data_IF_617494820164
#
_entry.id   IF_617494820164
#
_cell.length_a   1.000
_cell.length_b   1.000
_cell.length_c   1.000
_cell.angle_alpha   90.00
_cell.angle_beta   90.00
_cell.angle_gamma   90.00
#
_symmetry.space_group_name_H-M   'P 1'
#
loop_
_entity.id
_entity.type
_entity.pdbx_description
1 polymer ?
#
# COMPACT_ATOMS: atom_id res chain seq x y z
N UNK A 1 -63.13 -35.94 -27.35
CA UNK A 1 -63.92 -36.65 -28.17
C UNK A 1 -62.72 -38.11 -28.42
N UNK A 2 -62.59 -38.98 -27.87
CA UNK A 2 -62.36 -40.47 -28.37
C UNK A 2 -60.99 -40.55 -28.88
N UNK A 3 -60.00 -41.11 -27.79
CA UNK A 3 -59.75 -42.32 -28.11
C UNK A 3 -58.35 -42.69 -29.15
N UNK A 4 -57.11 -42.61 -28.90
CA UNK A 4 -56.16 -43.99 -28.21
C UNK A 4 -56.65 -45.48 -28.79
N UNK A 5 -55.17 -45.53 -29.70
CA UNK A 5 -55.00 -46.69 -29.79
C UNK A 5 -53.33 -47.02 -29.56
N UNK A 6 -53.01 -48.21 -29.34
CA UNK A 6 -51.95 -48.41 -28.48
C UNK A 6 -50.59 -49.68 -28.97
N UNK A 7 -49.71 -49.80 -29.10
CA UNK A 7 -48.67 -50.62 -29.14
C UNK A 7 -48.07 -50.98 -30.09
N UNK A 8 -46.26 -52.01 -30.36
CA UNK A 8 -46.29 -53.22 -28.96
C UNK A 8 -45.12 -52.61 -28.76
N UNK A 9 -44.53 -53.50 -27.64
CA UNK A 9 -43.18 -53.74 -26.86
C UNK A 9 -42.25 -54.34 -27.33
N UNK A 10 -40.92 -53.91 -26.84
CA UNK A 10 -39.36 -54.55 -26.97
C UNK A 10 -38.63 -53.83 -26.56
N UNK A 11 -37.66 -54.17 -25.36
CA UNK A 11 -37.15 -55.38 -25.28
C UNK A 11 -36.40 -54.79 -23.74
N UNK A 12 -35.44 -56.24 -23.29
CA UNK A 12 -35.17 -56.37 -21.55
C UNK A 12 -33.68 -56.75 -21.71
N UNK A 13 -33.17 -55.28 -20.76
CA UNK A 13 -31.86 -55.73 -21.13
C UNK A 13 -31.50 -55.11 -19.35
N UNK A 14 -31.27 -55.88 -18.51
CA UNK A 14 -30.71 -55.53 -17.22
C UNK A 14 -29.24 -56.42 -16.99
N UNK A 15 -28.67 -55.47 -15.95
CA UNK A 15 -27.44 -55.81 -15.45
C UNK A 15 -26.00 -55.45 -16.06
N UNK A 16 -25.01 -54.56 -15.44
CA UNK A 16 -23.67 -54.36 -14.74
C UNK A 16 -23.90 -53.44 -14.06
N UNK A 17 -23.36 -53.42 -12.87
CA UNK A 17 -22.86 -53.12 -11.78
C UNK A 17 -21.81 -52.77 -12.35
N UNK A 18 -21.11 -51.22 -12.33
CA UNK A 18 -20.08 -50.50 -12.39
C UNK A 18 -19.59 -49.67 -11.35
N UNK A 19 -19.61 -49.76 -10.28
CA UNK A 19 -19.04 -48.91 -9.07
C UNK A 19 -17.39 -47.91 -9.87
N UNK A 20 -17.98 -46.92 -9.93
CA UNK A 20 -17.06 -45.72 -9.94
C UNK A 20 -16.89 -44.68 -9.34
N UNK A 21 -16.65 -44.62 -8.13
CA UNK A 21 -16.87 -43.71 -6.98
C UNK A 21 -15.19 -42.75 -7.42
N UNK A 22 -15.05 -42.18 -8.94
CA UNK A 22 -14.00 -41.32 -9.19
C UNK A 22 -14.85 -40.19 -8.98
N UNK A 23 -14.98 -39.80 -8.36
CA UNK A 23 -13.53 -38.93 -7.67
C UNK A 23 -13.88 -37.36 -8.09
N UNK A 24 -15.19 -36.74 -7.68
CA UNK A 24 -15.25 -34.90 -7.33
C UNK A 24 -13.96 -34.72 -6.73
N UNK A 25 -12.75 -34.94 -6.67
CA UNK A 25 -11.60 -34.76 -6.21
C UNK A 25 -10.70 -34.19 -7.18
N UNK A 26 -11.44 -33.54 -8.12
CA UNK A 26 -10.08 -32.62 -9.19
C UNK A 26 -11.41 -31.08 -9.54
N UNK A 27 -11.80 -30.26 -8.45
CA UNK A 27 -12.60 -29.27 -8.31
C UNK A 27 -12.32 -28.55 -7.36
N UNK A 28 -11.70 -28.75 -6.00
CA UNK A 28 -10.60 -27.94 -4.83
C UNK A 28 -9.84 -27.97 -4.79
N UNK A 29 -8.74 -27.89 -6.00
CA UNK A 29 -7.42 -27.09 -6.11
C UNK A 29 -8.11 -25.57 -5.83
N UNK A 30 -8.45 -25.20 -4.16
CA UNK A 30 -8.58 -23.95 -4.04
C UNK A 30 -7.55 -23.20 -4.77
N UNK A 31 -7.59 -22.44 -6.14
CA UNK A 31 -6.32 -21.60 -6.78
C UNK A 31 -5.97 -20.19 -5.92
N UNK A 32 -5.22 -20.30 -5.40
CA UNK A 32 -4.69 -19.53 -4.40
C UNK A 32 -4.62 -18.38 -5.17
N UNK A 33 -5.18 -17.34 -4.50
CA UNK A 33 -5.39 -15.72 -5.01
C UNK A 33 -4.15 -15.30 -5.64
N UNK A 34 -4.44 -15.08 -6.49
CA UNK A 34 -2.45 -14.29 -7.53
C UNK A 34 -2.35 -13.40 -6.11
N UNK A 35 -0.61 -13.53 -5.99
CA UNK A 35 -0.09 -12.80 -5.21
C UNK A 35 -0.43 -11.16 -5.39
N UNK A 36 -0.54 -10.30 -4.37
CA UNK A 36 -0.49 -8.95 -4.60
C UNK A 36 0.60 -8.24 -5.09
N UNK A 37 1.05 -7.95 -6.05
CA UNK A 37 2.27 -7.24 -6.24
C UNK A 37 2.90 -6.19 -5.32
N UNK A 38 3.58 -6.03 -4.88
CA UNK A 38 4.68 -5.71 -3.84
C UNK A 38 4.29 -4.12 -3.72
N UNK A 39 4.68 -3.39 -5.26
CA UNK A 39 4.20 -2.10 -5.44
C UNK A 39 2.99 -1.80 -4.96
N UNK A 40 2.01 -2.34 -4.62
CA UNK A 40 0.85 -2.10 -4.65
C UNK A 40 0.77 -2.09 -2.94
N UNK A 41 1.12 -3.19 -2.41
CA UNK A 41 1.42 -3.08 -0.96
C UNK A 41 1.73 -1.66 -0.28
N UNK A 42 2.89 -1.85 -0.64
CA UNK A 42 4.00 -0.51 -0.22
C UNK A 42 3.45 0.60 -0.60
N UNK A 43 2.29 1.16 -1.04
CA UNK A 43 1.16 2.43 -1.02
C UNK A 43 0.39 2.21 -0.08
N UNK A 44 -0.48 0.70 -0.47
CA UNK A 44 -1.82 0.75 0.31
C UNK A 44 -1.57 0.57 2.16
N UNK A 45 -0.67 0.25 2.77
CA UNK A 45 -0.49 -0.02 3.46
C UNK A 45 0.84 0.14 4.36
N UNK A 46 0.90 0.67 5.60
CA UNK A 46 2.10 0.46 6.67
C UNK A 46 1.93 -0.88 7.30
N UNK A 47 2.96 -1.93 6.85
CA UNK A 47 2.94 -3.39 7.48
C UNK A 47 4.12 -3.26 8.40
N UNK A 48 3.31 -4.12 9.34
CA UNK A 48 4.18 -4.58 10.57
C UNK A 48 4.67 -5.64 10.21
N UNK A 49 6.54 -6.39 11.14
CA UNK A 49 6.79 -6.99 10.66
C UNK A 49 5.93 -8.86 10.32
N UNK A 50 5.28 -9.16 12.00
CA UNK A 50 4.43 -10.60 11.37
C UNK A 50 3.26 -10.15 10.78
N UNK A 51 2.51 -9.34 10.13
CA UNK A 51 1.71 -9.31 8.94
C UNK A 51 2.73 -9.41 7.63
N UNK A 52 3.36 -8.54 7.48
CA UNK A 52 4.25 -9.35 6.09
C UNK A 52 4.49 -10.76 6.07
N UNK A 53 5.21 -11.12 7.05
CA UNK A 53 5.20 -12.49 7.15
C UNK A 53 4.04 -13.49 7.42
N UNK A 54 2.98 -13.23 7.37
CA UNK A 54 1.42 -13.71 7.33
C UNK A 54 1.33 -13.85 5.56
N UNK A 55 1.84 -12.96 5.15
CA UNK A 55 1.74 -12.53 3.99
C UNK A 55 2.30 -13.06 2.91
N UNK A 56 4.00 -13.15 3.53
CA UNK A 56 5.02 -14.48 2.42
C UNK A 56 4.38 -16.08 2.91
N UNK A 57 3.94 -16.40 4.22
CA UNK A 57 3.92 -17.62 4.86
C UNK A 57 2.47 -18.21 3.65
N UNK A 58 1.51 -17.34 3.51
CA UNK A 58 0.43 -17.41 3.34
C UNK A 58 0.24 -17.84 1.18
N UNK A 59 1.62 -17.24 0.94
CA UNK A 59 1.39 -16.50 -0.59
C UNK A 59 0.85 -15.44 -0.87
N UNK A 60 0.16 -14.59 -0.06
CA UNK A 60 -0.22 -13.52 -0.37
C UNK A 60 0.84 -12.25 -1.38
N UNK A 61 2.23 -12.53 -1.01
CA UNK A 61 3.07 -12.39 -1.66
C UNK A 61 4.29 -12.86 -2.09
N UNK A 62 5.14 -12.88 -3.20
CA UNK A 62 6.26 -13.62 -3.19
C UNK A 62 7.00 -13.85 -2.33
N UNK A 63 8.10 -14.84 -1.89
CA UNK A 63 9.10 -14.81 -1.50
C UNK A 63 9.96 -13.51 -1.81
N UNK A 64 10.39 -12.89 -2.60
CA UNK A 64 11.04 -12.17 -3.43
C UNK A 64 10.53 -10.95 -2.88
N UNK A 65 9.24 -10.46 -2.98
CA UNK A 65 8.48 -9.49 -2.94
C UNK A 65 8.78 -9.16 -1.32
N UNK A 66 8.42 -10.46 -0.63
CA UNK A 66 8.30 -10.27 0.32
C UNK A 66 9.90 -9.85 1.36
N UNK A 67 11.08 -10.02 0.81
CA UNK A 67 12.03 -9.57 1.36
C UNK A 67 12.47 -8.45 0.83
N UNK A 68 11.97 -7.99 -0.32
CA UNK A 68 11.95 -6.51 -0.95
C UNK A 68 11.12 -5.40 -0.47
N UNK A 69 10.18 -5.72 0.51
CA UNK A 69 9.05 -4.97 1.04
C UNK A 69 10.04 -5.13 2.52
N UNK A 70 10.13 -5.92 3.18
CA UNK A 70 11.25 -6.19 4.72
C UNK A 70 12.44 -5.25 4.26
N UNK A 71 13.32 -5.32 3.16
CA UNK A 71 14.14 -3.86 2.95
C UNK A 71 13.62 -2.89 2.84
N UNK A 72 12.37 -2.18 2.27
CA UNK A 72 12.32 -0.94 2.20
C UNK A 72 11.44 -0.81 3.24
N UNK A 73 10.95 -1.55 4.32
CA UNK A 73 10.38 -0.94 5.53
C UNK A 73 11.62 -0.81 6.73
N UNK A 74 12.71 -1.55 6.20
CA UNK A 74 14.11 -1.64 7.05
C UNK A 74 14.41 -0.27 7.23
N UNK A 75 14.72 0.58 5.60
CA UNK A 75 15.12 1.62 5.24
C UNK A 75 14.20 3.03 5.74
N UNK A 76 12.77 2.69 5.58
CA UNK A 76 12.19 3.76 6.24
C UNK A 76 12.26 4.08 7.40
N UNK A 77 12.47 2.96 8.46
CA UNK A 77 12.52 3.12 9.86
C UNK A 77 13.37 3.49 10.48
N UNK A 78 15.05 2.86 9.12
CA UNK A 78 15.94 3.19 10.07
C UNK A 78 16.38 2.58 10.87
N UNK A 79 17.01 2.91 12.34
CA UNK A 79 17.12 1.74 13.59
C UNK A 79 15.78 1.21 13.99
N UNK A 80 15.00 2.32 13.90
CA UNK A 80 13.06 1.50 14.37
C UNK A 80 12.98 0.18 13.34
N UNK A 81 13.77 -0.01 12.60
CA UNK A 81 13.05 -1.46 11.51
C UNK A 81 14.16 -2.26 11.73
N UNK A 82 15.05 -2.55 12.67
CA UNK A 82 15.45 -3.78 12.82
C UNK A 82 14.74 -4.60 13.10
N UNK A 83 13.80 -5.34 13.31
CA UNK A 83 12.60 -6.60 13.13
C UNK A 83 12.68 -6.74 11.18
N UNK A 84 12.08 -5.56 10.77
CA UNK A 84 12.53 -5.69 9.09
C UNK A 84 13.79 -6.07 8.35
N UNK A 85 14.67 -5.73 9.19
CA UNK A 85 16.27 -5.50 8.86
C UNK A 85 16.60 -6.94 9.19
N UNK A 86 15.84 -7.72 9.77
CA UNK A 86 16.52 -9.53 10.01
C UNK A 86 15.45 -10.38 9.19
N UNK A 87 14.38 -9.83 8.71
CA UNK A 87 13.49 -10.71 8.15
C UNK A 87 13.89 -10.56 6.69
N UNK A 88 14.54 -9.32 6.10
CA UNK A 88 14.84 -9.16 4.86
C UNK A 88 15.81 -10.21 4.37
N UNK A 89 17.09 -10.60 5.58
CA UNK A 89 18.03 -11.40 5.42
C UNK A 89 17.83 -12.96 6.06
N UNK A 90 16.76 -12.80 6.45
CA UNK A 90 16.24 -14.37 6.68
C UNK A 90 15.80 -15.46 6.45
N UNK A 91 16.24 -16.63 6.91
CA UNK A 91 15.80 -17.59 6.28
C UNK A 91 14.58 -18.09 6.76
N UNK A 92 13.81 -19.18 5.80
CA UNK A 92 12.32 -19.05 5.99
C UNK A 92 11.59 -19.81 6.75
N UNK A 93 12.32 -20.47 7.83
CA UNK A 93 11.91 -20.79 9.26
C UNK A 93 11.43 -18.96 9.99
N UNK A 94 12.25 -18.36 10.06
CA UNK A 94 12.57 -17.40 10.41
C UNK A 94 10.95 -16.40 10.21
N UNK A 95 10.83 -16.34 9.18
CA UNK A 95 9.40 -15.79 8.60
C UNK A 95 8.25 -16.77 9.12
N UNK A 96 8.18 -18.12 9.06
CA UNK A 96 7.23 -19.00 9.76
C UNK A 96 7.26 -18.24 11.18
N UNK A 97 8.55 -18.28 11.92
CA UNK A 97 8.33 -17.77 13.30
C UNK A 97 7.49 -16.62 13.54
N UNK A 98 7.86 -15.64 12.94
CA UNK A 98 7.25 -14.21 12.82
C UNK A 98 5.88 -14.22 12.33
N UNK A 99 5.37 -15.52 11.68
CA UNK A 99 3.68 -15.37 11.29
C UNK A 99 3.25 -15.97 12.34
N UNK A 100 3.53 -16.70 13.21
CA UNK A 100 2.73 -17.25 13.94
C UNK A 100 2.51 -16.64 15.50
N UNK A 101 3.42 -15.36 15.62
CA UNK A 101 3.55 -15.08 16.58
C UNK A 101 2.36 -13.36 16.51
N UNK A 102 2.13 -13.39 14.72
CA UNK A 102 1.43 -12.40 14.33
C UNK A 102 0.24 -12.24 15.05
N UNK A 103 -0.59 -11.14 15.39
CA UNK A 103 -1.95 -11.02 16.11
C UNK A 103 -3.13 -11.56 14.73
N UNK A 104 -4.14 -11.20 15.60
CA UNK A 104 -5.47 -10.98 14.46
C UNK A 104 -5.69 -9.91 13.31
N UNK A 105 -4.23 -8.75 13.71
CA UNK A 105 -4.73 -8.11 12.78
C UNK A 105 -3.73 -8.12 11.18
N UNK A 106 -3.09 -9.36 11.66
CA UNK A 106 -2.22 -9.33 10.15
C UNK A 106 -3.85 -10.33 9.19
N UNK A 107 -4.35 -10.83 9.76
CA UNK A 107 -5.19 -11.44 8.80
C UNK A 107 -6.58 -10.31 8.19
N UNK A 108 -6.75 -9.26 9.13
CA UNK A 108 -7.68 -8.08 8.42
C UNK A 108 -6.72 -6.97 7.71
N UNK A 109 -5.47 -6.93 7.63
CA UNK A 109 -4.73 -5.99 7.02
C UNK A 109 -4.73 -6.92 5.41
N UNK A 110 -4.72 -8.23 5.48
CA UNK A 110 -4.48 -8.90 4.16
C UNK A 110 -6.07 -9.12 3.48
N UNK A 111 -7.41 -8.99 4.01
CA UNK A 111 -8.16 -9.08 3.45
C UNK A 111 -8.62 -7.60 3.06
N UNK A 112 -7.96 -6.32 3.75
CA UNK A 112 -8.47 -5.24 3.32
C UNK A 112 -7.72 -5.06 1.58
N UNK A 113 -6.51 -5.34 1.89
CA UNK A 113 -5.71 -5.81 0.08
C UNK A 113 -6.25 -6.14 -0.49
N UNK A 114 -7.20 -7.09 -0.24
CA UNK A 114 -7.72 -8.06 -1.20
C UNK A 114 -9.02 -7.32 -1.49
N UNK A 115 -9.78 -6.70 -0.94
CA UNK A 115 -10.66 -5.83 -0.97
C UNK A 115 -10.51 -5.05 -1.86
N UNK A 116 -9.35 -4.12 -1.52
CA UNK A 116 -8.78 -2.90 -1.86
C UNK A 116 -8.40 -3.11 -3.47
N UNK A 117 -7.81 -4.71 -3.81
CA UNK A 117 -7.43 -5.41 -5.39
C UNK A 117 -8.60 -5.41 -6.30
N UNK A 118 -9.60 -5.83 -5.78
CA UNK A 118 -11.02 -5.92 -5.83
C UNK A 118 -11.79 -4.71 -7.02
N UNK A 119 -11.22 -3.64 -6.41
CA UNK A 119 -11.87 -2.53 -6.11
C UNK A 119 -13.51 -2.32 -4.98
N UNK A 120 -13.51 -2.96 -3.97
CA UNK A 120 -13.87 -3.26 -3.31
C UNK A 120 -13.19 -2.62 -1.35
N UNK A 121 -12.95 -1.19 -1.37
CA UNK A 121 -12.03 -0.80 -0.56
C UNK A 121 -12.82 -0.78 0.25
N UNK A 122 -12.28 -1.39 1.68
CA UNK A 122 -13.10 -1.00 3.47
C UNK A 122 -12.18 -0.19 3.63
N UNK A 123 -13.28 1.24 3.62
CA UNK A 123 -12.92 2.75 4.63
C UNK A 123 -11.71 2.73 5.69
N UNK A 124 -12.14 1.32 6.42
CA UNK A 124 -11.79 1.48 7.50
C UNK A 124 -10.91 0.69 7.88
N UNK A 125 -10.38 -0.37 6.73
CA UNK A 125 -9.09 -0.54 6.62
C UNK A 125 -7.68 0.22 5.98
N UNK A 126 -8.37 0.94 5.29
CA UNK A 126 -7.39 2.41 4.80
C UNK A 126 -7.42 3.23 6.05
N UNK A 127 -8.02 3.72 6.98
CA UNK A 127 -8.04 4.31 8.14
C UNK A 127 -7.31 3.73 9.21
N UNK A 128 -7.28 2.81 9.21
CA UNK A 128 -6.59 1.33 10.17
C UNK A 128 -5.22 1.09 9.83
N UNK A 129 -5.09 0.90 8.62
CA UNK A 129 -3.47 -0.01 8.11
C UNK A 129 -2.94 1.18 7.67
N UNK A 130 -3.31 2.42 7.01
CA UNK A 130 -2.29 3.73 6.41
C UNK A 130 -2.74 5.13 7.33
N UNK A 131 -3.69 5.49 7.15
CA UNK A 131 -3.71 6.74 7.63
C UNK A 131 -3.83 6.61 9.58
N UNK A 132 -4.26 5.83 10.05
CA UNK A 132 -3.67 5.54 11.68
C UNK A 132 -2.32 5.32 11.62
N UNK A 133 -1.96 5.03 11.51
CA UNK A 133 -0.28 4.06 11.63
C UNK A 133 0.92 5.70 11.21
N UNK A 134 0.57 5.98 10.22
CA UNK A 134 0.30 7.17 9.99
C UNK A 134 1.11 8.65 11.32
N UNK A 135 -0.96 9.10 11.53
CA UNK A 135 -0.73 9.75 12.57
C UNK A 135 -0.12 9.61 13.63
N UNK A 136 0.22 7.98 14.09
CA UNK A 136 1.03 7.92 15.14
C UNK A 136 2.74 7.80 15.17
N UNK A 137 2.93 8.14 13.98
CA UNK A 137 4.35 8.09 13.15
C UNK A 137 5.40 7.25 13.16
N UNK A 138 4.27 6.39 13.10
CA UNK A 138 5.23 4.70 12.70
C UNK A 138 5.17 4.29 11.48
N UNK A 139 5.00 5.12 10.16
CA UNK A 139 5.45 5.03 9.05
C UNK A 139 7.04 5.27 8.82
N UNK A 140 7.45 6.19 9.26
CA UNK A 140 8.81 6.90 8.57
C UNK A 140 9.49 6.63 10.39
N UNK A 141 11.44 6.82 10.02
CA UNK A 141 12.13 7.31 10.84
C UNK A 141 11.65 9.31 10.93
N UNK A 142 10.98 9.38 11.28
CA UNK A 142 10.93 10.69 11.43
C UNK A 142 12.44 11.86 12.09
N UNK A 143 13.48 11.29 12.49
CA UNK A 143 14.31 11.91 12.90
C UNK A 143 15.66 11.66 12.05
N UNK A 144 15.54 10.68 11.19
CA UNK A 144 16.48 10.24 9.70
C UNK A 144 16.42 11.32 8.78
N UNK A 145 16.99 12.16 8.03
CA UNK A 145 16.52 12.49 6.45
C UNK A 145 16.60 12.38 5.92
N UNK A 146 17.69 11.08 5.75
CA UNK A 146 18.15 9.63 4.77
C UNK A 146 16.92 8.98 4.58
N UNK A 147 15.93 8.50 5.47
CA UNK A 147 14.85 7.77 5.64
C UNK A 147 13.52 8.56 4.94
N UNK A 148 13.70 9.60 5.49
CA UNK A 148 12.60 10.94 4.93
C UNK A 148 13.09 11.21 3.22
N UNK A 149 13.83 11.29 3.03
CA UNK A 149 14.50 11.25 1.12
C UNK A 149 13.56 10.34 0.42
N UNK A 150 13.33 8.98 1.05
CA UNK A 150 12.46 7.74 0.43
C UNK A 150 10.88 7.96 0.84
N UNK A 151 10.81 8.87 1.55
CA UNK A 151 9.06 8.79 1.63
C UNK A 151 8.25 9.17 0.48
N UNK A 152 7.14 8.08 0.32
CA UNK A 152 6.32 7.85 -1.17
C UNK A 152 5.00 8.04 -0.78
N UNK A 153 5.03 7.95 0.46
CA UNK A 153 3.05 8.02 1.24
C UNK A 153 2.84 9.78 1.25
N UNK A 154 1.86 9.88 0.56
CA UNK A 154 1.16 11.62 1.14
C UNK A 154 0.70 11.17 3.10
N UNK A 155 0.26 10.36 3.25
CA UNK A 155 -0.65 10.24 3.68
C UNK A 155 0.52 10.47 5.00
N UNK A 156 1.57 9.89 5.26
CA UNK A 156 2.56 9.97 6.34
C UNK A 156 3.06 11.48 6.18
N UNK A 157 3.33 12.13 5.41
CA UNK A 157 3.70 13.82 5.32
C UNK A 157 2.35 14.84 6.29
N UNK A 158 1.28 14.32 5.15
CA UNK A 158 0.28 14.77 6.16
C UNK A 158 0.36 15.05 7.74
N UNK A 159 0.12 13.50 8.14
CA UNK A 159 0.17 13.23 9.39
C UNK A 159 1.33 13.87 10.15
N UNK A 160 2.75 14.23 9.37
CA UNK A 160 3.85 15.08 10.49
C UNK A 160 3.93 16.34 9.97
N UNK A 161 2.56 16.80 9.42
CA UNK A 161 2.13 18.22 9.25
C UNK A 161 1.58 18.66 10.76
N UNK A 162 0.27 17.43 11.06
CA UNK A 162 -0.13 17.67 12.02
C UNK A 162 0.92 17.53 13.35
N UNK A 163 1.16 16.87 13.46
CA UNK A 163 2.34 16.34 14.22
C UNK A 163 3.37 17.38 14.72
N UNK A 164 3.87 18.49 13.32
CA UNK A 164 4.80 19.18 13.78
C UNK A 164 6.15 18.88 13.35
N UNK A 165 6.27 17.95 12.83
CA UNK A 165 7.69 17.24 13.19
C UNK A 165 8.50 18.30 12.14
N UNK A 166 9.85 18.18 12.90
CA UNK A 166 10.92 19.37 12.56
C UNK A 166 11.56 19.08 11.23
N UNK A 167 10.96 17.77 10.51
CA UNK A 167 12.12 16.98 9.29
C UNK A 167 10.67 17.22 8.21
N UNK A 168 9.47 17.66 8.19
CA UNK A 168 8.72 17.29 7.51
C UNK A 168 8.78 17.93 6.01
N UNK A 169 9.64 19.12 5.84
CA UNK A 169 10.05 19.80 4.69
C UNK A 169 10.78 18.73 4.08
N UNK A 170 11.50 18.04 4.80
CA UNK A 170 12.31 17.26 3.66
C UNK A 170 11.57 16.24 2.95
N UNK A 171 10.83 15.47 4.28
CA UNK A 171 9.91 14.88 3.85
C UNK A 171 8.80 14.76 2.61
N UNK A 172 8.96 16.32 2.09
CA UNK A 172 8.39 17.26 0.91
C UNK A 172 8.85 16.97 -0.01
N UNK A 173 10.04 16.93 0.10
CA UNK A 173 11.53 17.24 -0.68
C UNK A 173 11.00 15.58 -1.20
N UNK A 174 11.32 14.50 -0.78
CA UNK A 174 11.47 12.79 -1.00
C UNK A 174 10.36 12.53 -1.51
N UNK A 175 8.74 12.77 -1.31
CA UNK A 175 7.52 12.81 -1.92
C UNK A 175 7.81 13.20 -3.08
N UNK A 176 8.31 14.45 -3.60
CA UNK A 176 8.46 14.80 -4.57
C UNK A 176 9.35 14.31 -5.50
N UNK A 177 10.30 13.49 -4.92
CA UNK A 177 11.48 12.56 -5.87
C UNK A 177 10.95 11.26 -6.12
N UNK A 178 9.96 11.21 -5.44
CA UNK A 178 9.63 9.31 -5.05
C UNK A 178 8.46 8.84 -6.04
N UNK A 179 7.31 9.72 -5.35
CA UNK A 179 6.19 9.52 -5.90
C UNK A 179 5.80 10.24 -7.43
N UNK A 180 4.76 8.83 -8.17
CA UNK A 180 4.58 9.25 -9.49
C UNK A 180 3.26 10.21 -9.63
N UNK A 181 3.06 10.80 -8.51
CA UNK A 181 1.41 11.53 -8.70
C UNK A 181 1.70 12.81 -8.19
N UNK A 182 1.78 13.55 -9.25
CA UNK A 182 1.54 15.09 -9.31
C UNK A 182 0.35 15.51 -8.29
N UNK A 183 -0.75 15.25 -8.56
CA UNK A 183 -1.48 16.24 -7.48
C UNK A 183 -1.82 15.14 -6.36
N UNK A 184 -1.32 14.10 -6.17
CA UNK A 184 -0.83 13.73 -4.41
C UNK A 184 -0.09 14.44 -4.18
N UNK A 185 1.18 14.75 -4.73
CA UNK A 185 2.25 15.28 -3.94
C UNK A 185 1.89 17.12 -3.77
N UNK A 186 1.44 17.69 -5.09
CA UNK A 186 1.36 19.39 -5.26
C UNK A 186 0.54 19.84 -3.80
N UNK A 187 -0.48 19.33 -3.50
CA UNK A 187 -1.05 20.10 -2.26
C UNK A 187 -0.04 20.05 -0.60
N UNK A 188 0.36 19.20 -0.56
CA UNK A 188 1.59 19.11 0.41
C UNK A 188 2.73 20.01 0.10
N UNK A 189 3.15 20.39 -1.27
CA UNK A 189 3.97 21.07 -1.42
C UNK A 189 3.83 22.71 -1.59
N UNK A 190 2.14 22.82 -1.50
CA UNK A 190 1.82 24.11 -1.30
C UNK A 190 1.79 24.69 0.12
N UNK A 191 1.41 23.58 0.98
CA UNK A 191 1.09 23.37 2.58
C UNK A 191 2.53 23.93 3.20
N UNK A 192 3.61 23.65 2.43
CA UNK A 192 5.21 23.46 2.33
C UNK A 192 5.10 24.96 2.62
N UNK A 193 4.88 25.98 1.37
CA UNK A 193 4.90 26.87 0.54
C UNK A 193 3.93 28.29 1.40
N UNK A 194 3.36 28.01 2.53
CA UNK A 194 2.57 28.83 2.63
C UNK A 194 2.63 28.70 4.58
N UNK A 195 3.66 27.56 4.92
CA UNK A 195 4.42 27.68 6.46
C UNK A 195 4.48 28.80 6.89
N UNK A 196 4.74 28.85 8.21
CA UNK A 196 5.10 30.25 9.10
C UNK A 196 6.69 30.10 9.10
N UNK A 197 7.60 28.74 8.91
CA UNK A 197 9.18 29.08 9.13
C UNK A 197 9.40 28.89 7.99
N UNK A 198 10.68 29.96 7.57
CA UNK A 198 11.16 29.82 6.26
C UNK A 198 11.87 28.79 5.81
N UNK A 199 12.41 28.14 6.56
CA UNK A 199 13.25 26.90 6.21
C UNK A 199 11.75 25.48 5.66
N UNK A 200 10.99 25.62 6.41
CA UNK A 200 9.97 24.80 5.33
C UNK A 200 9.31 25.30 4.72
N UNK A 201 9.11 27.01 4.29
CA UNK A 201 9.13 27.50 2.93
C UNK A 201 10.02 27.35 1.96
N UNK A 202 11.48 27.27 2.21
CA UNK A 202 12.60 27.28 1.01
C UNK A 202 12.50 25.40 0.88
N UNK A 203 12.31 24.64 1.68
CA UNK A 203 12.16 23.23 1.55
C UNK A 203 11.21 23.19 0.56
N UNK A 204 9.31 23.51 0.94
CA UNK A 204 8.71 23.81 -0.49
C UNK A 204 9.04 24.22 -1.81
N UNK A 205 10.04 25.41 -1.90
CA UNK A 205 10.50 25.64 -3.19
C UNK A 205 11.17 24.34 -3.58
N UNK A 206 11.76 23.71 -3.10
CA UNK A 206 12.67 22.34 -3.51
C UNK A 206 11.99 21.59 -4.26
N UNK A 207 11.06 21.06 -2.87
CA UNK A 207 10.00 20.41 -3.69
C UNK A 207 9.30 20.72 -4.75
N UNK A 208 9.14 21.96 -4.96
CA UNK A 208 8.18 22.17 -6.41
C UNK A 208 8.95 22.40 -7.49
N UNK A 209 10.66 22.55 -7.33
CA UNK A 209 11.49 22.71 -8.72
C UNK A 209 11.62 20.59 -8.85
N UNK A 210 11.74 19.79 -7.88
CA UNK A 210 11.21 18.71 -8.15
C UNK A 210 10.29 17.91 -9.14
N UNK A 211 8.95 18.36 -8.16
CA UNK A 211 7.84 18.44 -9.30
C UNK A 211 7.61 18.66 -10.47
N UNK A 212 7.98 20.06 -11.02
CA UNK A 212 8.10 20.61 -12.09
C UNK A 212 9.52 19.70 -12.72
N UNK A 213 10.50 19.35 -12.56
CA UNK A 213 11.43 18.67 -13.51
C UNK A 213 10.94 17.10 -13.68
N UNK A 214 10.74 16.37 -12.94
CA UNK A 214 10.35 14.93 -13.08
C UNK A 214 8.82 14.86 -13.46
N UNK A 215 7.88 15.68 -13.10
CA UNK A 215 6.25 14.94 -14.04
C UNK A 215 6.44 16.07 -15.25
N UNK A 216 5.25 14.89 -15.98
CA UNK A 216 4.87 15.16 -17.33
C UNK A 216 4.01 16.74 -16.87
N UNK A 217 4.51 17.66 -18.33
CA UNK A 217 3.81 19.21 -18.32
C UNK A 217 2.54 18.67 -18.74
N UNK A 218 1.84 17.73 -18.64
CA UNK A 218 0.42 17.79 -18.29
C UNK A 218 -0.71 18.22 -17.43
N UNK A 219 0.30 18.59 -15.76
CA UNK A 219 -0.67 19.08 -14.90
C UNK A 219 -0.65 20.33 -14.84
N UNK A 220 -2.34 20.61 -15.12
CA UNK A 220 -2.46 22.19 -14.71
C UNK A 220 -2.26 22.81 -13.43
N UNK A 221 -2.05 22.19 -12.44
CA UNK A 221 -1.52 21.95 -10.92
C UNK A 221 -0.16 22.36 -10.99
N UNK A 222 0.72 22.06 -11.50
CA UNK A 222 2.09 22.12 -11.57
C UNK A 222 2.30 23.68 -11.91
N UNK A 223 1.42 24.20 -13.08
CA UNK A 223 1.45 25.38 -13.89
C UNK A 223 1.04 26.58 -12.81
N UNK A 224 -0.15 26.26 -11.64
CA UNK A 224 -0.64 27.27 -11.43
C UNK A 224 -0.05 27.19 -9.73
N UNK A 225 0.61 25.94 -9.27
CA UNK A 225 1.71 26.59 -7.79
C UNK A 225 3.10 26.99 -8.47
N UNK A 226 3.75 26.72 -9.57
CA UNK A 226 5.19 28.01 -10.41
C UNK A 226 4.40 29.52 -10.38
N UNK A 227 3.43 29.36 -10.66
CA UNK A 227 2.65 30.95 -10.42
C UNK A 227 2.45 31.46 -9.45
N UNK A 228 1.80 30.52 -8.18
CA UNK A 228 1.82 31.41 -6.95
C UNK A 228 2.87 31.79 -6.47
N UNK A 229 4.32 30.99 -6.95
CA UNK A 229 5.76 31.31 -5.78
C UNK A 229 5.70 32.48 -6.60
N UNK A 230 5.58 32.76 -7.93
CA UNK A 230 5.97 33.48 -8.52
C UNK A 230 5.51 35.00 -7.97
N UNK A 231 4.19 34.95 -7.57
CA UNK A 231 3.44 35.77 -7.32
C UNK A 231 3.90 36.30 -5.75
N UNK A 232 4.85 36.12 -5.32
CA UNK A 232 5.49 35.94 -3.63
C UNK A 232 4.33 35.68 -2.35
N UNK A 233 4.82 35.87 -1.43
CA UNK A 233 3.95 36.15 -0.21
C UNK A 233 3.27 37.71 -0.40
N UNK A 234 2.01 37.24 -0.29
CA UNK A 234 1.11 38.50 0.06
C UNK A 234 1.68 38.92 1.25
N UNK A 235 2.15 40.37 1.60
CA UNK A 235 1.66 41.04 2.97
C UNK A 235 0.88 40.95 3.67
N UNK A 236 1.12 40.51 4.97
CA UNK A 236 -0.02 40.74 5.75
C UNK A 236 -0.63 42.15 6.09
N UNK A 237 -1.31 42.43 5.42
CA UNK A 237 -1.65 43.72 6.14
C UNK A 237 -2.59 43.67 7.43
N UNK A 238 -1.59 44.22 8.80
CA UNK A 238 -2.28 44.41 9.70
C UNK A 238 -2.93 45.41 10.08
N UNK A 239 -4.89 45.25 9.79
CA UNK A 239 -5.50 46.38 10.71
C UNK A 239 -5.28 46.06 11.62
#
# INVERSE_FOLDING_TARGET
MFAAVAGPAGDRGNRRAGTGHDGIASALMTAHPAPVPAEFVRFAVALEPGELAVGCVTGRVTDEDARWLAFLRGCDLGELGGRFAALAEADPEVWRQAAAEAGPEAGRVWAYLEGLRRGEPDAAGRQEFLVGRAADGRGMNWADSSALMGTDRPEEVDAAFERGEPLVGVAVIGLALTHPDADAILPRVARALEAPHEELRHQGVVALAHVARLQPPSTTAAWNCCEACRQGPRPMTTS
#
